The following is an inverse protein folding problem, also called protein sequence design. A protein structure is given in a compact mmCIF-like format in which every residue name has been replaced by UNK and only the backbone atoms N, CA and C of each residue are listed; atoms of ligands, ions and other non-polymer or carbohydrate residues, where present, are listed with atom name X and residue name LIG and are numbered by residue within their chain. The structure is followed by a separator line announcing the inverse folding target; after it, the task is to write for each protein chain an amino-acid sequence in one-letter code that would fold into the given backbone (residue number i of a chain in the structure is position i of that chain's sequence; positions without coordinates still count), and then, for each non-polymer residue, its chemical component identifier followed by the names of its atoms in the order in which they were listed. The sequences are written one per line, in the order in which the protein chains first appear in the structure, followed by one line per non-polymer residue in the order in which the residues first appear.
data_IF_589468797537
#
_entry.id   IF_589468797537
#
_cell.length_a   1.000
_cell.length_b   1.000
_cell.length_c   1.000
_cell.angle_alpha   90.00
_cell.angle_beta   90.00
_cell.angle_gamma   90.00
#
_symmetry.space_group_name_H-M   'P 1'
#
loop_
_entity.id
_entity.type
_entity.pdbx_description
1 polymer ?
#
# COMPACT_ATOMS: atom_id res chain seq x y z
N UNK A 1 8.63 8.97 -18.54
CA UNK A 1 8.71 9.36 -16.90
C UNK A 1 9.09 10.53 -16.47
N UNK A 2 9.97 11.48 -17.74
CA UNK A 2 10.41 12.61 -17.77
C UNK A 2 9.18 13.75 -17.98
N UNK A 3 8.14 12.92 -18.69
CA UNK A 3 7.14 14.46 -19.21
C UNK A 3 6.19 14.44 -18.37
N UNK A 4 6.30 14.59 -16.73
CA UNK A 4 5.05 14.68 -15.66
C UNK A 4 5.38 16.51 -15.83
N UNK A 5 6.30 17.22 -16.61
CA UNK A 5 6.29 18.96 -16.44
C UNK A 5 6.70 19.07 -17.37
N UNK A 6 6.77 18.80 -18.77
CA UNK A 6 7.30 19.07 -20.15
C UNK A 6 6.59 20.07 -20.91
N UNK A 7 6.29 21.00 -20.94
CA UNK A 7 6.08 21.98 -21.87
C UNK A 7 4.54 22.96 -21.68
N UNK A 8 3.82 22.11 -20.65
CA UNK A 8 2.32 22.56 -21.14
C UNK A 8 1.56 22.90 -19.74
N UNK A 9 1.99 23.50 -17.92
CA UNK A 9 0.98 23.04 -16.91
C UNK A 9 1.90 23.39 -15.81
N UNK A 10 3.35 23.43 -15.66
CA UNK A 10 3.80 23.76 -14.48
C UNK A 10 3.85 25.52 -14.21
N UNK A 11 3.24 25.56 -13.20
CA UNK A 11 3.40 27.35 -12.77
C UNK A 11 4.37 27.24 -12.11
N UNK A 12 5.20 28.71 -12.40
CA UNK A 12 6.50 28.59 -11.17
C UNK A 12 6.71 28.96 -9.59
N UNK A 13 7.33 28.03 -8.75
CA UNK A 13 7.18 28.80 -7.71
C UNK A 13 8.19 30.63 -7.03
N UNK A 14 7.08 31.37 -6.46
CA UNK A 14 7.36 32.25 -5.94
C UNK A 14 8.77 31.96 -4.35
N UNK A 15 9.64 32.15 -4.48
CA UNK A 15 10.63 32.39 -3.11
C UNK A 15 10.10 33.73 -2.46
N UNK A 16 10.51 33.49 -0.79
CA UNK A 16 10.36 34.71 -0.06
C UNK A 16 11.85 35.28 -0.19
N UNK A 17 10.90 36.73 0.11
CA UNK A 17 12.35 37.77 0.19
C UNK A 17 13.07 37.51 1.34
N UNK A 18 11.97 36.89 2.56
CA UNK A 18 12.83 36.50 4.16
C UNK A 18 13.30 35.74 3.84
N UNK A 19 14.91 35.58 4.43
CA UNK A 19 15.52 34.13 4.36
C UNK A 19 15.29 33.21 5.81
N UNK A 20 15.89 31.91 5.90
CA UNK A 20 15.82 31.54 7.19
C UNK A 20 17.06 31.31 7.31
N UNK A 21 17.79 31.90 8.78
CA UNK A 21 18.98 31.45 8.68
C UNK A 21 19.21 31.10 9.72
N UNK A 22 20.51 30.33 9.90
CA UNK A 22 21.20 29.43 10.33
C UNK A 22 22.53 30.00 10.57
N UNK A 23 22.49 30.12 12.07
CA UNK A 23 24.58 30.55 12.59
C UNK A 23 25.00 29.61 12.95
N UNK A 24 26.67 29.99 12.47
CA UNK A 24 27.03 28.70 13.16
C UNK A 24 28.43 29.54 13.86
N UNK A 25 29.15 29.60 14.84
CA UNK A 25 30.06 29.90 15.31
C UNK A 25 31.25 29.43 15.05
N UNK A 26 32.47 30.65 13.85
CA UNK A 26 33.57 30.28 13.64
C UNK A 26 34.72 29.83 14.92
N UNK A 27 34.38 28.49 15.26
CA UNK A 27 35.90 28.12 16.24
C UNK A 27 37.09 27.57 15.14
N UNK A 28 38.42 27.81 15.92
CA UNK A 28 39.10 27.57 15.13
C UNK A 28 39.53 26.18 14.59
N UNK A 29 38.67 25.12 14.71
CA UNK A 29 38.26 23.98 14.07
C UNK A 29 38.08 24.35 12.54
N UNK A 30 36.50 25.12 12.61
CA UNK A 30 35.69 25.61 11.14
C UNK A 30 36.89 26.69 10.43
N UNK A 31 37.31 27.43 11.18
CA UNK A 31 38.73 28.27 10.55
C UNK A 31 39.70 27.58 9.95
N UNK A 32 40.68 26.78 10.58
CA UNK A 32 41.21 26.16 10.22
C UNK A 32 41.26 25.07 9.53
N UNK A 33 39.99 24.35 9.55
CA UNK A 33 39.36 23.33 8.48
C UNK A 33 38.69 23.95 6.99
N UNK A 34 38.51 25.43 6.94
CA UNK A 34 38.10 26.21 5.63
C UNK A 34 39.33 26.71 5.10
N UNK A 35 40.81 27.44 5.79
CA UNK A 35 41.65 28.29 5.00
C UNK A 35 42.42 27.19 3.90
N UNK A 36 42.45 25.63 3.89
CA UNK A 36 42.77 25.38 2.51
C UNK A 36 42.44 25.41 1.26
N UNK A 37 40.59 25.54 1.52
CA UNK A 37 39.99 25.74 0.02
C UNK A 37 39.73 26.70 -0.05
N UNK A 38 40.23 28.32 0.27
CA UNK A 38 39.64 29.51 0.35
C UNK A 38 38.48 30.08 0.23
N UNK A 39 37.94 29.36 1.22
CA UNK A 39 36.10 29.24 1.53
C UNK A 39 36.12 30.26 2.44
N UNK A 40 35.39 31.51 2.06
CA UNK A 40 35.46 32.70 3.21
C UNK A 40 33.90 32.37 3.19
N UNK A 41 33.54 32.76 5.08
CA UNK A 41 32.28 32.49 5.04
C UNK A 41 32.03 33.74 6.77
N UNK A 42 30.86 34.02 6.77
CA UNK A 42 30.16 35.21 8.03
C UNK A 42 30.14 34.25 9.05
N UNK A 43 29.89 32.65 8.54
CA UNK A 43 28.89 31.80 9.76
C UNK A 43 27.82 31.95 9.24
N UNK A 44 27.09 32.81 8.44
CA UNK A 44 25.73 32.64 8.03
C UNK A 44 25.13 32.30 7.06
N UNK A 45 24.27 30.82 6.92
CA UNK A 45 23.59 30.15 6.12
C UNK A 45 22.09 30.74 6.00
N UNK A 46 22.14 30.78 4.87
CA UNK A 46 20.58 32.10 4.05
C UNK A 46 19.84 30.80 2.80
N UNK A 47 18.88 30.26 3.67
CA UNK A 47 17.74 29.53 3.32
C UNK A 47 16.39 30.59 2.41
N UNK A 48 16.15 30.91 1.26
CA UNK A 48 15.02 31.51 1.02
C UNK A 48 13.75 31.01 0.59
N UNK A 49 12.56 30.13 1.67
CA UNK A 49 12.27 29.13 1.14
C UNK A 49 11.05 29.82 0.23
N UNK A 50 10.38 28.41 -0.44
CA UNK A 50 9.29 29.01 -1.72
C UNK A 50 7.99 29.03 -0.63
N UNK A 51 7.30 29.98 -1.39
CA UNK A 51 5.81 30.81 -0.46
C UNK A 51 4.98 30.04 -1.49
N UNK A 52 3.49 29.26 -0.40
CA UNK A 52 2.78 28.60 -1.19
C UNK A 52 1.56 29.34 -2.11
N UNK A 53 1.72 28.55 -3.31
CA UNK A 53 1.19 29.51 -4.50
C UNK A 53 -0.40 29.45 -4.19
N UNK A 54 -0.86 30.49 -4.76
CA UNK A 54 -2.36 31.02 -4.43
C UNK A 54 -3.18 30.29 -5.29
N UNK A 55 -2.77 29.26 -6.15
CA UNK A 55 -4.21 29.19 -6.96
C UNK A 55 -3.91 27.58 -6.51
N UNK A 56 -2.92 27.18 -5.56
CA UNK A 56 -3.41 25.72 -4.66
C UNK A 56 -5.17 25.78 -4.40
N UNK A 57 -5.56 24.18 -4.50
CA UNK A 57 -6.87 24.15 -3.84
C UNK A 57 -7.29 24.61 -2.40
N UNK A 58 -8.29 25.23 -2.17
CA UNK A 58 -8.50 25.13 -0.51
C UNK A 58 -8.74 23.86 -0.08
N UNK A 59 -9.62 22.97 -0.88
CA UNK A 59 -10.17 21.90 0.00
C UNK A 59 -9.90 20.87 -1.38
N UNK A 60 -9.00 20.23 -0.85
CA UNK A 60 -8.45 18.85 -1.61
C UNK A 60 -8.56 17.39 -0.61
N UNK A 61 -8.37 16.19 -1.36
CA UNK A 61 -8.31 15.00 -0.05
C UNK A 61 -6.33 14.73 -0.49
N UNK A 62 -5.46 14.78 -1.56
CA UNK A 62 -4.19 14.85 -0.85
C UNK A 62 -3.35 15.73 -1.94
N UNK A 63 -2.22 16.21 -1.15
CA UNK A 63 -1.70 17.08 -1.53
C UNK A 63 0.20 16.21 -2.02
N UNK A 64 0.95 16.93 -2.46
CA UNK A 64 2.36 15.84 -2.02
C UNK A 64 3.20 17.30 -2.40
N UNK A 65 4.50 17.59 -1.63
CA UNK A 65 5.50 18.17 -1.59
C UNK A 65 6.75 17.19 -2.06
N UNK A 66 7.23 17.33 -3.25
CA UNK A 66 8.06 16.06 -4.01
C UNK A 66 9.63 17.32 -3.90
N UNK A 67 10.57 16.28 -3.84
CA UNK A 67 12.11 17.05 -4.37
C UNK A 67 13.36 16.42 -3.37
N UNK A 68 14.40 16.32 -3.41
CA UNK A 68 15.69 16.24 -2.57
C UNK A 68 16.03 16.93 -1.35
N UNK A 69 16.60 15.89 -0.81
CA UNK A 69 17.59 16.29 0.58
C UNK A 69 17.34 18.12 0.33
N UNK A 70 17.34 19.10 1.31
CA UNK A 70 17.34 19.86 1.62
C UNK A 70 16.91 21.26 0.92
N UNK A 71 15.90 20.93 -0.33
CA UNK A 71 15.08 21.78 -1.07
C UNK A 71 14.47 22.56 -0.57
N UNK A 72 13.84 22.02 0.65
CA UNK A 72 12.71 23.11 1.14
C UNK A 72 11.71 22.26 2.07
N UNK A 73 11.41 21.24 1.62
CA UNK A 73 10.01 20.67 1.60
C UNK A 73 9.65 20.44 2.66
N UNK A 74 9.68 20.37 4.22
CA UNK A 74 9.79 20.18 5.25
C UNK A 74 9.39 21.92 5.86
N UNK A 75 10.09 22.52 5.10
CA UNK A 75 9.59 23.99 5.29
C UNK A 75 8.27 24.36 4.86
N UNK A 76 7.83 24.17 3.57
CA UNK A 76 6.97 24.48 3.47
C UNK A 76 5.63 23.55 3.81
N UNK A 77 5.93 21.95 3.93
CA UNK A 77 4.56 21.53 4.69
C UNK A 77 4.57 21.92 6.21
N UNK A 78 5.13 22.64 6.66
CA UNK A 78 4.53 23.60 7.99
C UNK A 78 3.49 24.00 7.90
N UNK A 79 3.29 24.80 6.81
CA UNK A 79 1.85 25.71 6.36
C UNK A 79 1.05 24.93 6.17
N UNK A 80 1.21 23.06 6.07
CA UNK A 80 -0.09 23.01 6.32
C UNK A 80 -0.57 22.07 7.56
N UNK A 81 0.31 21.40 8.09
CA UNK A 81 0.21 21.71 9.78
C UNK A 81 1.50 21.16 10.29
N UNK A 82 1.48 20.23 11.67
CA UNK A 82 2.67 19.89 12.00
C UNK A 82 2.55 17.92 12.30
N UNK A 83 3.85 17.98 11.93
CA UNK A 83 3.64 16.40 11.84
C UNK A 83 3.41 15.46 12.89
N UNK A 84 2.57 15.09 13.83
CA UNK A 84 2.13 14.43 14.84
C UNK A 84 2.53 13.03 15.47
N UNK A 85 3.29 13.32 16.50
CA UNK A 85 3.82 12.44 16.97
C UNK A 85 2.80 10.86 17.44
N UNK A 86 3.48 9.58 17.05
CA UNK A 86 2.37 8.58 17.07
C UNK A 86 2.98 7.88 18.96
N UNK A 87 2.12 7.69 20.02
CA UNK A 87 2.82 6.93 21.13
C UNK A 87 2.34 5.52 21.10
N UNK A 88 3.15 4.65 21.37
CA UNK A 88 2.73 2.64 21.60
C UNK A 88 3.05 2.42 22.35
N UNK A 89 1.99 1.48 22.33
CA UNK A 89 1.72 0.91 23.64
C UNK A 89 2.53 -0.70 23.89
N UNK A 90 2.66 -1.08 24.63
CA UNK A 90 4.08 -2.02 24.90
C UNK A 90 2.95 -3.46 24.37
N UNK A 91 1.97 -3.58 23.96
CA UNK A 91 1.02 -4.55 23.22
C UNK A 91 1.27 -4.56 21.81
N UNK A 92 0.69 -5.33 21.45
CA UNK A 92 0.56 -5.35 19.66
C UNK A 92 0.28 -4.31 18.82
N UNK A 93 0.52 -4.18 17.69
CA UNK A 93 0.46 -2.60 17.20
C UNK A 93 -1.64 -2.74 16.86
N UNK A 94 -2.17 -3.72 16.45
CA UNK A 94 -3.25 -3.70 16.39
C UNK A 94 -4.06 -3.10 17.64
N UNK A 95 -3.75 -3.39 18.77
CA UNK A 95 -4.13 -3.04 19.85
C UNK A 95 -4.30 -1.49 20.56
N UNK A 96 -3.10 -0.73 19.46
CA UNK A 96 -3.50 0.47 19.36
C UNK A 96 -4.32 1.50 18.69
N UNK A 97 -5.52 0.35 17.70
CA UNK A 97 -6.72 0.77 17.17
C UNK A 97 -7.86 0.68 18.05
N UNK A 98 -8.81 1.61 17.93
CA UNK A 98 -10.33 1.74 18.65
C UNK A 98 -10.88 0.56 18.32
N UNK A 99 -10.86 -0.43 17.11
CA UNK A 99 -11.48 -1.82 16.80
C UNK A 99 -10.87 -2.09 16.17
N UNK A 100 -10.74 -3.92 15.79
CA UNK A 100 -9.99 -4.87 14.94
C UNK A 100 -10.41 -4.39 13.41
N UNK A 101 -11.37 -3.54 12.83
CA UNK A 101 -12.03 -3.18 11.94
C UNK A 101 -11.07 -1.99 11.24
N UNK A 102 -10.75 -0.99 12.20
CA UNK A 102 -10.49 0.04 12.12
C UNK A 102 -9.07 -0.17 12.00
N UNK A 103 -8.28 -1.37 12.91
CA UNK A 103 -6.74 -1.61 12.36
C UNK A 103 -6.67 -2.47 11.21
N UNK A 104 -7.53 -3.11 10.80
CA UNK A 104 -6.94 -3.59 9.80
C UNK A 104 -7.28 -2.73 8.50
N UNK A 105 -8.21 -2.02 8.46
CA UNK A 105 -8.29 -0.90 7.21
C UNK A 105 -7.11 0.37 7.58
N UNK A 106 -6.69 1.03 8.40
CA UNK A 106 -5.76 1.59 8.49
C UNK A 106 -3.87 1.27 8.26
N UNK A 107 -4.13 0.03 8.61
CA UNK A 107 -2.90 -0.80 8.60
C UNK A 107 -2.79 -0.97 7.11
N UNK A 108 -3.95 -1.48 6.65
CA UNK A 108 -3.87 -1.73 4.64
C UNK A 108 -4.22 -0.69 4.71
N UNK A 109 -4.02 0.12 4.37
CA UNK A 109 -4.06 1.92 4.02
C UNK A 109 -2.56 1.99 4.10
N UNK A 110 -2.15 1.90 5.12
CA UNK A 110 -0.76 2.52 5.05
C UNK A 110 0.22 1.07 3.87
N UNK A 111 -0.33 -0.09 3.95
CA UNK A 111 0.02 -0.84 3.02
C UNK A 111 1.04 -2.16 3.94
N UNK A 112 0.53 -2.00 5.24
CA UNK A 112 1.32 -2.87 6.05
C UNK A 112 0.09 -4.38 5.93
N UNK A 113 -0.03 -5.06 5.55
CA UNK A 113 -0.60 -5.99 4.98
C UNK A 113 0.02 -7.20 5.18
N UNK A 114 0.02 -7.63 6.53
CA UNK A 114 1.16 -8.92 7.40
C UNK A 114 0.41 -9.08 8.64
N UNK A 115 -0.76 -9.72 8.71
CA UNK A 115 -0.95 -10.57 10.31
C UNK A 115 0.19 -10.92 10.98
N UNK A 116 1.05 -11.76 10.82
CA UNK A 116 1.76 -11.82 11.54
C UNK A 116 2.70 -10.52 12.11
N UNK A 117 2.81 -9.50 11.34
CA UNK A 117 3.07 -7.85 11.62
C UNK A 117 2.44 -7.65 12.55
N UNK A 118 1.04 -7.45 12.36
CA UNK A 118 0.09 -6.68 12.94
C UNK A 118 -0.18 -7.41 14.78
N UNK A 119 0.12 -8.73 15.08
CA UNK A 119 0.24 -9.34 16.22
C UNK A 119 1.78 -8.78 16.89
N UNK A 120 2.67 -8.34 16.29
CA UNK A 120 3.99 -7.67 16.86
C UNK A 120 4.10 -6.85 17.70
N UNK A 121 4.64 -6.03 18.95
CA UNK A 121 5.11 -4.91 19.54
C UNK A 121 6.09 -4.28 18.60
N UNK A 122 5.47 -3.19 18.80
CA UNK A 122 5.91 -2.08 17.78
C UNK A 122 7.36 -1.39 17.69
N UNK A 123 7.74 -2.03 19.04
CA UNK A 123 9.51 -2.67 19.06
C UNK A 123 10.21 -3.03 17.94
N UNK A 124 9.67 -3.82 18.09
CA UNK A 124 10.62 -5.38 17.22
C UNK A 124 9.79 -4.74 15.58
N UNK A 125 9.38 -4.06 14.98
CA UNK A 125 9.08 -3.70 13.74
C UNK A 125 10.33 -3.22 12.85
N UNK A 126 10.54 -3.40 12.01
CA UNK A 126 11.79 -3.33 11.03
C UNK A 126 11.49 -1.59 10.61
N UNK A 127 12.42 -0.68 10.07
CA UNK A 127 11.99 0.81 10.09
C UNK A 127 10.86 1.17 9.13
N UNK A 128 10.91 0.12 7.79
CA UNK A 128 9.92 0.38 6.87
C UNK A 128 8.52 -0.23 7.70
N UNK A 129 8.56 -1.16 8.70
CA UNK A 129 7.16 -1.58 9.37
C UNK A 129 6.40 -0.58 10.07
N UNK A 130 7.60 -0.02 10.79
CA UNK A 130 7.55 1.18 11.98
C UNK A 130 6.78 2.31 11.07
N UNK A 131 7.34 2.71 9.74
CA UNK A 131 6.75 4.09 9.37
C UNK A 131 5.26 3.24 8.85
N UNK A 132 5.01 2.62 8.12
CA UNK A 132 3.78 1.83 7.79
C UNK A 132 2.80 2.22 9.25
N UNK A 133 2.81 1.66 10.52
CA UNK A 133 2.34 1.79 11.35
C UNK A 133 2.46 2.66 12.06
N UNK A 134 2.84 4.23 11.92
CA UNK A 134 2.99 4.74 12.51
C UNK A 134 2.10 5.74 11.18
N UNK A 135 2.32 5.63 9.74
CA UNK A 135 1.21 6.41 9.17
C UNK A 135 -0.43 5.55 9.01
N UNK A 136 -0.37 4.30 9.73
CA UNK A 136 -2.00 3.73 9.76
C UNK A 136 -2.43 5.19 11.41
N UNK A 137 -1.62 5.16 11.91
CA UNK A 137 -2.12 5.40 12.81
C UNK A 137 -2.56 7.29 13.12
N UNK A 138 -1.78 7.94 12.24
CA UNK A 138 -1.87 9.20 11.78
C UNK A 138 -2.67 9.77 10.63
N UNK A 139 -3.20 8.51 9.85
CA UNK A 139 -4.84 8.79 9.03
C UNK A 139 -5.87 9.40 9.57
N UNK A 140 -5.66 10.54 9.32
CA UNK A 140 -6.90 11.23 9.89
C UNK A 140 -7.07 12.58 8.80
N UNK A 141 -7.92 13.50 8.81
CA UNK A 141 -8.09 14.73 7.72
C UNK A 141 -7.14 15.57 8.04
N UNK A 142 -6.59 16.46 7.14
CA UNK A 142 -5.56 17.43 7.93
C UNK A 142 -4.01 16.81 8.38
N UNK A 143 -3.98 16.02 8.11
CA UNK A 143 -2.47 14.88 8.73
C UNK A 143 -1.47 15.50 7.51
N UNK A 144 -0.31 15.84 8.36
CA UNK A 144 0.94 16.20 7.22
C UNK A 144 1.59 14.82 7.80
N UNK A 145 2.47 14.78 6.58
CA UNK A 145 3.53 13.62 6.69
C UNK A 145 4.95 13.60 5.93
N UNK A 146 5.86 13.99 6.49
CA UNK A 146 7.49 13.96 5.93
C UNK A 146 7.82 12.79 5.81
N UNK A 147 8.60 12.68 4.70
CA UNK A 147 9.44 12.00 4.44
C UNK A 147 8.96 10.38 4.15
N UNK A 148 7.51 10.55 3.28
CA UNK A 148 6.88 9.63 2.86
C UNK A 148 6.86 8.74 1.75
N UNK A 149 7.18 7.26 2.46
CA UNK A 149 8.00 6.16 1.34
C UNK A 149 9.73 6.15 1.55
N UNK A 150 10.29 7.37 2.21
CA UNK A 150 12.13 7.19 2.78
C UNK A 150 12.06 6.04 2.28
N UNK A 151 12.37 5.05 3.81
CA UNK A 151 12.34 4.16 4.00
C UNK A 151 11.93 2.54 3.99
N UNK A 152 10.85 2.53 2.53
CA UNK A 152 10.27 1.31 2.17
C UNK A 152 10.99 1.02 0.72
N UNK A 153 11.27 -0.06 0.19
CA UNK A 153 11.39 -0.63 -0.97
C UNK A 153 10.45 0.13 -2.25
N UNK A 154 10.87 0.69 -3.29
CA UNK A 154 10.30 1.04 -4.58
C UNK A 154 8.76 0.81 -4.71
N UNK A 155 8.36 -1.01 -4.85
CA UNK A 155 7.54 -1.31 -5.06
C UNK A 155 6.52 -2.06 -3.99
N UNK A 156 6.61 -1.58 -2.78
CA UNK A 156 5.99 -1.33 -1.39
C UNK A 156 5.60 0.37 -1.33
N UNK A 157 6.17 0.95 -2.10
CA UNK A 157 5.92 2.68 -1.67
C UNK A 157 4.78 2.96 -2.81
N UNK A 158 5.07 2.31 -4.01
CA UNK A 158 4.00 2.25 -5.07
C UNK A 158 2.83 1.61 -4.70
N UNK A 159 2.91 0.45 -3.74
CA UNK A 159 1.93 -0.26 -3.22
C UNK A 159 0.80 0.56 -1.93
N UNK A 160 1.82 1.33 -1.30
CA UNK A 160 1.12 1.82 -0.10
C UNK A 160 0.53 3.16 -0.80
N UNK A 161 0.98 3.91 -2.15
CA UNK A 161 0.35 5.08 -2.31
C UNK A 161 -0.90 4.92 -2.81
N UNK A 162 -0.90 3.32 -3.50
CA UNK A 162 -2.65 3.47 -4.25
C UNK A 162 -3.36 2.61 -3.06
N UNK A 163 -2.80 2.37 -1.92
CA UNK A 163 -4.01 1.84 -0.69
C UNK A 163 -3.84 3.46 0.22
N UNK A 164 -3.13 3.85 -0.12
CA UNK A 164 -3.64 4.96 0.70
C UNK A 164 -4.04 5.77 -0.08
N UNK A 165 -4.34 6.76 -1.02
CA UNK A 165 -5.19 7.40 -2.68
C UNK A 165 -6.25 6.53 -2.13
N UNK A 166 -6.62 4.88 -2.21
CA UNK A 166 -7.79 5.08 -2.49
C UNK A 166 -8.33 4.70 -1.07
N UNK A 167 -7.77 4.98 0.65
CA UNK A 167 -8.60 4.75 1.42
C UNK A 167 -8.89 6.13 2.08
N UNK A 168 -7.76 7.38 1.67
CA UNK A 168 -8.45 8.40 1.55
C UNK A 168 -10.38 9.21 0.80
N UNK A 169 -10.04 8.65 -0.29
CA UNK A 169 -11.02 9.31 -1.05
C UNK A 169 -12.37 8.40 -0.80
N UNK A 170 -12.43 6.93 -0.05
CA UNK A 170 -13.00 6.21 0.07
C UNK A 170 -13.67 6.58 1.53
N UNK A 171 -13.12 7.34 2.49
CA UNK A 171 -13.01 7.60 4.06
C UNK A 171 -13.42 9.36 4.03
N UNK A 172 -13.35 10.01 2.79
CA UNK A 172 -13.75 11.39 2.76
C UNK A 172 -12.50 12.10 3.27
N UNK A 173 -11.45 11.65 3.42
CA UNK A 173 -10.90 12.78 4.24
C UNK A 173 -10.22 13.44 3.69
N UNK A 174 -10.01 14.94 3.88
CA UNK A 174 -9.56 15.97 3.36
C UNK A 174 -8.02 16.24 3.71
N UNK A 175 -7.30 16.94 2.67
CA UNK A 175 -6.26 18.18 3.48
C UNK A 175 -4.82 17.40 3.89
N UNK A 176 -4.86 16.25 3.43
CA UNK A 176 -4.01 15.01 3.78
C UNK A 176 -2.37 15.80 2.70
N UNK A 177 -1.39 15.71 3.61
CA UNK A 177 -0.20 16.40 2.42
C UNK A 177 0.87 15.39 3.18
N UNK A 178 1.38 14.85 1.67
CA UNK A 178 2.75 14.46 1.91
C UNK A 178 3.77 15.11 1.43
N UNK A 179 5.20 14.91 2.11
CA UNK A 179 6.60 15.51 1.36
C UNK A 179 7.23 14.30 1.35
N UNK A 180 7.86 14.03 0.03
CA UNK A 180 8.70 13.13 -0.50
C UNK A 180 9.57 12.93 -1.47
N UNK A 181 10.79 12.23 -1.53
CA UNK A 181 12.02 12.76 -2.24
C UNK A 181 11.58 11.67 -3.73
N UNK A 182 10.41 10.97 -3.56
CA UNK A 182 10.31 10.32 -4.18
C UNK A 182 8.82 10.40 -5.83
N UNK A 183 9.42 11.08 -6.99
CA UNK A 183 7.96 11.38 -8.06
C UNK A 183 7.59 9.85 -8.59
N UNK A 184 8.23 8.55 -8.43
CA UNK A 184 7.94 7.48 -9.20
C UNK A 184 6.87 6.81 -8.59
N UNK A 185 6.00 7.80 -6.98
CA UNK A 185 4.99 7.17 -6.74
C UNK A 185 3.64 8.42 -6.98
N UNK A 186 3.90 9.22 -7.74
CA UNK A 186 2.94 10.20 -7.83
C UNK A 186 1.92 9.72 -8.76
N UNK A 187 2.38 9.48 -9.91
CA UNK A 187 1.45 8.36 -10.61
C UNK A 187 0.28 7.46 -9.49
N UNK A 188 1.00 6.80 -8.84
CA UNK A 188 -0.15 5.76 -7.52
C UNK A 188 -1.00 6.26 -6.67
N UNK A 189 -0.42 7.69 -6.22
CA UNK A 189 -1.06 8.44 -5.26
C UNK A 189 -1.94 9.16 -6.28
N UNK A 190 -1.97 9.75 -7.16
CA UNK A 190 -2.84 10.34 -7.71
C UNK A 190 -3.45 11.60 -7.00
N UNK A 191 -2.66 12.94 -6.73
CA UNK A 191 -3.38 14.18 -5.61
C UNK A 191 -3.54 15.08 -6.46
N UNK A 192 -4.31 15.59 -5.87
CA UNK A 192 -4.65 17.22 -6.60
C UNK A 192 -4.55 18.02 -6.65
N UNK A 193 -2.97 18.03 -6.26
CA UNK A 193 -2.15 18.87 -6.71
C UNK A 193 -0.68 18.24 -6.16
N UNK A 194 0.16 19.18 -6.81
CA UNK A 194 1.47 19.08 -6.70
C UNK A 194 2.98 19.84 -6.45
N UNK A 195 3.50 19.82 -5.47
CA UNK A 195 4.64 21.17 -5.33
C UNK A 195 6.15 20.24 -5.85
N UNK A 196 6.85 20.60 -6.78
CA UNK A 196 7.91 20.02 -6.71
C UNK A 196 9.27 21.34 -6.91
N UNK A 197 9.43 21.24 -5.28
CA UNK A 197 11.39 22.16 -4.97
C UNK A 197 12.03 21.87 -5.70
N UNK A 198 12.41 20.98 -6.05
CA UNK A 198 13.56 20.72 -6.97
C UNK A 198 13.64 21.63 -8.62
N UNK A 199 12.65 21.69 -9.00
CA UNK A 199 11.73 21.95 -10.21
C UNK A 199 11.96 23.45 -10.42
N UNK A 200 11.00 23.82 -8.45
CA UNK A 200 10.80 25.02 -8.30
C UNK A 200 9.44 25.40 -9.21
N UNK A 201 8.36 24.78 -9.53
CA UNK A 201 7.33 24.63 -10.07
C UNK A 201 6.18 23.86 -9.10
N UNK A 202 4.84 24.00 -9.38
CA UNK A 202 3.67 23.36 -9.25
C UNK A 202 2.79 23.48 -9.62
N UNK A 203 1.67 22.76 -9.55
CA UNK A 203 0.60 22.16 -10.38
C UNK A 203 -0.56 21.38 -10.11
N UNK A 204 -1.75 21.58 -10.19
CA UNK A 204 -2.98 21.11 -9.48
C UNK A 204 -3.72 20.89 -11.00
N UNK A 205 -4.95 19.72 -10.89
CA UNK A 205 -5.65 19.12 -11.02
C UNK A 205 -5.22 17.36 -11.43
N UNK A 206 -5.80 16.87 -12.01
CA UNK A 206 -6.15 15.13 -11.67
C UNK A 206 -5.27 15.23 -12.92
N UNK A 207 -4.07 15.51 -13.16
CA UNK A 207 -3.53 15.05 -13.82
C UNK A 207 -2.38 13.50 -14.35
N UNK A 208 -2.71 12.31 -13.41
CA UNK A 208 -2.61 10.99 -13.36
C UNK A 208 -3.34 10.18 -13.51
N UNK A 209 -3.33 9.94 -15.21
CA UNK A 209 -3.85 8.95 -14.99
C UNK A 209 -3.76 7.27 -14.41
N UNK A 210 -4.52 6.87 -13.43
CA UNK A 210 -4.12 5.63 -13.27
C UNK A 210 -3.24 4.36 -13.89
N UNK A 211 -2.06 3.95 -13.55
CA UNK A 211 -0.79 3.39 -14.88
C UNK A 211 -1.88 2.18 -15.26
N UNK A 212 -2.39 2.13 -16.05
CA UNK A 212 -2.96 0.76 -16.42
C UNK A 212 -1.88 -0.49 -15.91
N UNK A 213 -2.53 -1.02 -14.87
CA UNK A 213 -1.68 -2.12 -13.98
C UNK A 213 -1.59 -3.44 -14.69
N UNK A 214 -1.18 -4.08 -15.72
CA UNK A 214 -1.15 -4.85 -16.56
C UNK A 214 -0.16 -6.45 -16.41
N UNK A 215 -1.27 -7.12 -15.31
CA UNK A 215 -0.83 -8.42 -15.36
C UNK A 215 -0.90 -9.19 -16.04
N UNK A 216 -0.02 -10.48 -15.91
CA UNK A 216 0.12 -11.12 -17.02
C UNK A 216 0.35 -12.50 -16.00
N UNK A 217 -0.86 -13.94 -16.60
CA UNK A 217 -1.19 -14.68 -15.37
C UNK A 217 -0.74 -16.22 -16.71
N UNK A 218 0.11 -16.69 -16.13
CA UNK A 218 0.77 -18.14 -16.65
C UNK A 218 0.28 -19.44 -16.02
N UNK A 219 -0.03 -20.58 -16.10
CA UNK A 219 0.32 -21.63 -15.93
C UNK A 219 1.94 -21.91 -15.35
N UNK A 220 2.17 -22.29 -13.96
CA UNK A 220 3.21 -23.00 -13.81
C UNK A 220 3.47 -24.25 -12.53
N UNK A 221 4.44 -24.81 -12.43
CA UNK A 221 5.06 -25.96 -11.61
C UNK A 221 4.62 -25.08 -10.04
N UNK A 222 4.36 -26.49 -8.93
CA UNK A 222 4.11 -26.25 -8.19
C UNK A 222 5.58 -25.94 -7.37
N UNK A 223 6.94 -26.39 -8.07
CA UNK A 223 7.81 -25.80 -7.42
C UNK A 223 8.16 -23.98 -6.90
N UNK A 224 7.34 -23.10 -7.97
CA UNK A 224 7.24 -22.00 -7.60
C UNK A 224 6.66 -21.32 -6.43
N UNK A 225 6.12 -22.62 -5.81
CA UNK A 225 5.02 -22.00 -4.59
C UNK A 225 6.42 -21.84 -3.28
N UNK A 226 7.57 -22.27 -3.47
CA UNK A 226 8.63 -22.35 -2.51
C UNK A 226 9.35 -20.69 -2.27
N UNK A 227 8.59 -19.72 -3.31
CA UNK A 227 8.89 -18.50 -3.49
C UNK A 227 7.96 -17.63 -2.86
N UNK A 228 6.71 -18.10 -2.60
CA UNK A 228 5.93 -17.81 -1.72
C UNK A 228 5.07 -17.96 -0.41
N UNK A 229 5.55 -19.25 0.06
CA UNK A 229 5.62 -20.41 1.12
C UNK A 229 5.19 -19.57 2.76
N UNK A 230 6.69 -18.68 2.77
CA UNK A 230 6.87 -17.62 4.19
C UNK A 230 5.87 -16.81 4.07
N UNK A 231 5.38 -16.55 3.40
CA UNK A 231 4.49 -15.72 3.17
C UNK A 231 2.84 -15.72 3.57
N UNK A 232 2.59 -16.77 3.19
CA UNK A 232 1.36 -17.80 3.62
C UNK A 232 1.55 -18.08 5.19
N UNK A 233 0.04 -17.72 5.63
CA UNK A 233 -0.27 -17.81 6.95
C UNK A 233 -0.94 -18.59 7.53
N UNK A 234 -0.97 -19.81 6.93
CA UNK A 234 -1.32 -21.16 7.62
C UNK A 234 -0.26 -22.46 7.34
N UNK A 235 0.01 -22.77 5.95
CA UNK A 235 1.30 -23.90 6.15
C UNK A 235 2.21 -23.68 4.69
N UNK A 236 3.18 -24.01 4.64
CA UNK A 236 4.26 -23.95 4.01
C UNK A 236 4.19 -25.42 2.46
N UNK A 237 3.51 -25.90 2.88
CA UNK A 237 2.93 -27.23 2.16
C UNK A 237 2.03 -26.94 1.41
N UNK A 238 2.07 -26.72 -0.26
CA UNK A 238 0.92 -26.83 -1.15
C UNK A 238 0.66 -28.74 -1.76
N UNK A 239 -0.26 -28.76 -2.30
CA UNK A 239 -0.70 -30.13 -2.29
C UNK A 239 -0.08 -30.54 -4.00
N UNK A 240 0.39 -31.48 -4.28
CA UNK A 240 0.95 -31.57 -5.47
C UNK A 240 0.13 -31.87 -6.30
N UNK A 241 -1.19 -32.34 -6.68
CA UNK A 241 -2.32 -32.03 -7.56
C UNK A 241 -2.94 -30.68 -7.65
N UNK A 242 -2.73 -29.88 -7.20
CA UNK A 242 -2.80 -28.09 -7.32
C UNK A 242 -2.57 -27.69 -8.55
N UNK A 243 -3.55 -26.89 -9.32
CA UNK A 243 -3.01 -26.46 -10.57
C UNK A 243 -2.82 -25.32 -10.37
N UNK A 244 -1.35 -24.83 -11.01
CA UNK A 244 -0.62 -23.95 -10.13
C UNK A 244 -0.63 -22.25 -10.88
N UNK A 245 -0.95 -21.41 -10.93
CA UNK A 245 -0.64 -19.90 -11.50
C UNK A 245 0.07 -19.10 -10.90
N UNK A 246 1.14 -18.50 -12.09
CA UNK A 246 1.88 -17.46 -11.76
C UNK A 246 1.73 -16.19 -12.15
N UNK A 247 1.38 -14.86 -11.39
CA UNK A 247 1.39 -13.91 -11.66
C UNK A 247 2.70 -12.79 -12.16
N UNK A 248 2.87 -12.23 -13.19
CA UNK A 248 3.90 -11.14 -13.11
C UNK A 248 3.47 -10.16 -13.60
N UNK A 249 4.65 -8.94 -13.56
CA UNK A 249 3.76 -7.30 -13.72
C UNK A 249 5.51 -7.10 -13.83
N UNK A 250 5.97 -6.34 -14.93
CA UNK A 250 6.88 -5.42 -15.07
C UNK A 250 8.15 -6.20 -15.12
N UNK A 251 7.44 -8.35 -15.96
CA UNK A 251 8.91 -9.10 -15.70
C UNK A 251 8.89 -9.50 -14.55
N UNK A 252 8.62 -8.40 -13.54
CA UNK A 252 8.90 -9.66 -11.56
C UNK A 252 7.68 -10.61 -11.66
N UNK A 253 7.71 -11.44 -10.64
CA UNK A 253 6.78 -12.40 -10.48
C UNK A 253 6.33 -11.84 -9.01
N UNK A 254 5.07 -12.15 -8.81
CA UNK A 254 4.04 -10.76 -8.04
C UNK A 254 3.63 -11.88 -7.72
N UNK A 255 2.90 -12.79 -7.98
CA UNK A 255 1.49 -13.62 -7.06
C UNK A 255 1.32 -14.96 -7.30
N UNK A 256 0.89 -15.64 -7.12
CA UNK A 256 0.63 -17.02 -7.24
C UNK A 256 -0.60 -17.93 -6.41
N UNK A 257 -1.34 -18.69 -7.44
CA UNK A 257 -3.00 -18.80 -7.30
C UNK A 257 -2.66 -20.46 -7.51
N UNK A 258 -3.00 -21.08 -5.78
CA UNK A 258 -3.39 -22.77 -6.39
C UNK A 258 -4.87 -23.03 -6.31
N UNK A 259 -5.01 -23.89 -7.46
CA UNK A 259 -6.48 -24.19 -7.60
C UNK A 259 -6.31 -25.80 -7.59
N UNK A 260 -7.45 -26.20 -6.39
CA UNK A 260 -7.75 -27.74 -6.54
C UNK A 260 -9.23 -28.02 -6.93
N UNK A 261 -9.12 -29.81 -7.54
CA UNK A 261 -11.02 -30.31 -7.55
C UNK A 261 -11.52 -29.97 -6.25
N UNK A 262 -12.90 -29.74 -6.92
CA UNK A 262 -13.98 -29.74 -5.65
C UNK A 262 -14.57 -30.80 -5.69
N UNK A 263 -13.77 -31.68 -4.37
CA UNK A 263 -15.12 -33.25 -3.87
C UNK A 263 -16.00 -32.59 -3.56
N UNK A 264 -17.43 -33.03 -4.44
CA UNK A 264 -18.23 -32.89 -3.32
C UNK A 264 -19.43 -33.89 -4.33
N UNK A 265 -20.23 -34.62 -3.50
CA UNK A 265 -21.23 -35.60 -3.96
C UNK A 265 -22.64 -34.92 -4.87
N UNK A 266 -22.31 -33.10 -4.34
CA UNK A 266 -23.43 -32.94 -5.25
C UNK A 266 -23.13 -31.37 -6.13
N UNK A 267 -21.96 -31.26 -5.83
CA UNK A 267 -21.98 -30.43 -6.65
C UNK A 267 -20.24 -31.00 -8.13
N UNK A 268 -21.21 -30.93 -9.08
CA UNK A 268 -20.43 -31.48 -10.29
C UNK A 268 -19.17 -30.40 -10.70
N UNK A 269 -18.24 -30.63 -11.62
CA UNK A 269 -17.32 -30.11 -12.34
C UNK A 269 -16.41 -29.25 -11.65
N UNK A 270 -16.21 -28.72 -10.07
CA UNK A 270 -16.11 -27.40 -9.88
C UNK A 270 -14.87 -27.89 -9.59
N UNK A 271 -14.24 -26.67 -9.31
CA UNK A 271 -12.82 -26.22 -8.38
C UNK A 271 -13.17 -25.27 -7.54
N UNK A 272 -11.92 -25.53 -6.88
CA UNK A 272 -11.69 -24.11 -5.82
C UNK A 272 -10.49 -23.73 -5.58
N UNK A 273 -10.19 -22.17 -4.81
CA UNK A 273 -9.23 -21.53 -4.92
C UNK A 273 -8.77 -22.63 -3.45
N UNK A 274 -7.42 -22.42 -3.31
CA UNK A 274 -6.29 -23.31 -2.32
C UNK A 274 -5.60 -22.47 -1.84
N UNK A 275 -4.60 -21.68 -2.38
CA UNK A 275 -3.56 -20.95 -1.65
C UNK A 275 -3.25 -19.53 -2.75
N UNK A 276 -4.00 -18.34 -2.50
CA UNK A 276 -3.31 -17.34 -3.24
C UNK A 276 -2.83 -16.16 -2.20
N UNK A 277 -1.62 -16.15 -2.96
CA UNK A 277 -0.51 -15.13 -2.33
C UNK A 277 -0.21 -13.67 -3.27
N UNK A 278 0.00 -12.71 -2.65
CA UNK A 278 1.06 -11.63 -3.52
C UNK A 278 1.78 -11.67 -2.69
N UNK A 279 2.97 -11.10 -3.16
CA UNK A 279 4.35 -10.96 -2.24
C UNK A 279 3.94 -9.53 -1.80
N UNK A 280 4.69 -9.43 -0.58
CA UNK A 280 4.25 -8.13 0.74
C UNK A 280 4.26 -6.94 -0.25
N UNK A 281 5.52 -6.48 -1.28
CA UNK A 281 5.82 -5.57 -1.53
C UNK A 281 4.55 -5.07 -2.81
N UNK A 282 3.99 -5.95 -3.47
CA UNK A 282 2.91 -6.13 -4.35
C UNK A 282 1.86 -5.91 -3.98
N UNK A 283 1.42 -5.98 -2.24
CA UNK A 283 0.17 -5.91 -1.85
C UNK A 283 -0.35 -4.32 -2.05
N UNK A 284 -1.60 -4.20 -2.69
CA UNK A 284 -2.55 -2.86 -2.42
C UNK A 284 -2.46 -2.90 -3.75
N UNK A 285 -2.15 -3.27 -4.71
CA UNK A 285 -2.16 -2.84 -5.84
C UNK A 285 -3.41 -3.42 -6.83
N UNK A 286 -4.05 -4.82 -6.13
CA UNK A 286 -5.53 -4.97 -6.08
C UNK A 286 -5.00 -6.57 -7.12
N UNK A 287 -3.89 -6.65 -7.39
CA UNK A 287 -3.26 -7.95 -8.03
C UNK A 287 -4.22 -9.58 -7.41
N UNK A 288 -4.33 -9.63 -6.02
CA UNK A 288 -4.97 -10.43 -5.39
C UNK A 288 -6.63 -10.66 -5.99
N UNK A 289 -7.00 -9.65 -6.40
CA UNK A 289 -8.49 -9.96 -6.91
C UNK A 289 -8.34 -10.42 -8.62
N UNK A 290 -7.50 -9.05 -8.83
CA UNK A 290 -7.18 -9.66 -10.09
C UNK A 290 -6.74 -11.10 -11.14
N UNK A 291 -6.31 -11.74 -9.94
CA UNK A 291 -5.46 -12.99 -10.53
C UNK A 291 -6.12 -14.10 -9.34
N UNK A 292 -7.09 -14.11 -9.35
CA UNK A 292 -8.37 -14.75 -8.81
C UNK A 292 -9.70 -14.68 -9.51
N UNK A 293 -9.63 -13.59 -10.01
CA UNK A 293 -10.56 -13.71 -11.29
C UNK A 293 -10.13 -13.99 -12.49
N UNK A 294 -9.29 -13.79 -13.27
CA UNK A 294 -8.81 -14.38 -14.51
C UNK A 294 -8.83 -15.89 -14.07
N UNK A 295 -8.00 -16.45 -13.17
CA UNK A 295 -7.86 -17.58 -12.95
C UNK A 295 -9.47 -18.77 -12.76
N UNK A 296 -10.34 -17.88 -12.13
CA UNK A 296 -11.58 -18.13 -11.80
C UNK A 296 -12.33 -18.03 -13.46
N UNK A 297 -12.17 -16.96 -14.24
CA UNK A 297 -12.85 -17.04 -15.88
C UNK A 297 -12.13 -18.08 -16.33
N UNK A 298 -11.17 -18.26 -16.16
CA UNK A 298 -10.68 -19.57 -17.22
C UNK A 298 -10.94 -20.76 -16.95
N UNK A 299 -11.50 -21.41 -15.37
CA UNK A 299 -12.62 -22.50 -15.38
C UNK A 299 -13.68 -22.26 -16.16
N UNK A 300 -14.64 -21.13 -15.67
CA UNK A 300 -15.56 -20.85 -15.95
C UNK A 300 -15.69 -20.81 -17.63
N UNK A 301 -14.82 -20.67 -18.22
CA UNK A 301 -14.83 -20.63 -20.02
C UNK A 301 -14.56 -21.99 -20.31
N UNK A 302 -14.05 -23.10 -19.45
CA UNK A 302 -14.12 -24.36 -19.63
C UNK A 302 -15.12 -25.13 -19.24
N UNK A 303 -16.42 -24.44 -18.86
CA UNK A 303 -17.56 -25.04 -18.19
C UNK A 303 -17.29 -25.76 -17.10
N UNK A 304 -16.45 -25.11 -16.33
CA UNK A 304 -16.45 -25.65 -15.03
C UNK A 304 -17.32 -24.85 -13.90
N UNK A 305 -16.84 -25.16 -12.48
CA UNK A 305 -17.60 -24.22 -11.77
C UNK A 305 -15.84 -23.52 -10.53
N UNK A 306 -16.14 -22.57 -10.50
CA UNK A 306 -15.40 -22.17 -9.26
C UNK A 306 -15.91 -21.77 -8.62
N UNK A 307 -15.32 -22.15 -7.09
CA UNK A 307 -15.08 -21.24 -5.50
C UNK A 307 -14.19 -20.85 -4.89
N UNK A 308 -14.29 -19.72 -4.42
CA UNK A 308 -13.23 -19.16 -3.90
C UNK A 308 -13.72 -18.93 -2.36
N UNK A 309 -12.64 -19.41 -1.45
CA UNK A 309 -13.29 -19.09 -0.02
C UNK A 309 -12.28 -18.26 0.90
N UNK A 310 -12.23 -17.36 1.03
CA UNK A 310 -11.25 -16.37 2.25
C UNK A 310 -11.96 -15.91 4.03
N UNK A 311 -10.66 -16.32 4.50
CA UNK A 311 -10.93 -15.06 5.81
C UNK A 311 -10.66 -13.86 5.74
N UNK A 312 -9.78 -13.41 4.54
CA UNK A 312 -9.47 -12.25 4.86
C UNK A 312 -10.48 -11.18 4.53
N UNK A 313 -10.85 -10.13 5.13
CA UNK A 313 -12.14 -9.58 5.24
C UNK A 313 -12.34 -8.60 3.56
N UNK A 314 -10.90 -8.25 3.36
CA UNK A 314 -10.84 -7.15 2.36
C UNK A 314 -11.25 -7.72 0.89
N UNK A 315 -10.64 -9.04 0.90
CA UNK A 315 -11.03 -9.94 -0.53
C UNK A 315 -12.24 -10.71 -0.33
N UNK A 316 -13.00 -10.74 0.74
CA UNK A 316 -14.52 -11.24 1.39
C UNK A 316 -14.88 -10.27 0.51
N UNK A 317 -15.38 -8.92 1.37
CA UNK A 317 -15.90 -7.56 1.40
C UNK A 317 -16.01 -7.90 -0.23
N UNK A 318 -14.61 -7.50 -0.74
CA UNK A 318 -14.55 -7.06 -2.46
C UNK A 318 -15.31 -8.51 -3.11
N UNK A 319 -15.68 -9.50 -2.82
CA UNK A 319 -16.51 -10.31 -3.53
C UNK A 319 -18.02 -10.58 -3.07
N UNK A 320 -18.35 -9.60 -2.11
CA UNK A 320 -19.83 -9.30 -2.12
C UNK A 320 -20.35 -8.24 -2.31
N UNK A 321 -19.37 -7.39 -3.16
CA UNK A 321 -19.76 -6.45 -3.64
C UNK A 321 -19.48 -6.44 -5.35
N UNK A 322 -18.29 -7.12 -5.43
CA UNK A 322 -18.57 -7.45 -6.59
C UNK A 322 -19.61 -8.10 -7.39
N UNK A 323 -20.11 -7.84 -8.88
CA UNK A 323 -21.48 -8.78 -9.30
C UNK A 323 -20.50 -9.97 -10.08
N UNK A 324 -19.42 -10.24 -10.48
CA UNK A 324 -18.45 -11.62 -10.46
C UNK A 324 -18.83 -12.40 -10.00
N UNK A 325 -19.19 -12.34 -8.70
CA UNK A 325 -19.32 -13.10 -7.59
C UNK A 325 -20.59 -13.43 -7.29
N UNK A 326 -21.18 -14.82 -6.71
CA UNK A 326 -22.16 -14.69 -5.91
C UNK A 326 -22.13 -15.75 -4.50
N UNK A 327 -22.55 -14.92 -3.69
CA UNK A 327 -22.99 -15.49 -2.20
C UNK A 327 -22.77 -16.98 -2.05
N UNK A 328 -22.14 -17.67 -1.49
CA UNK A 328 -22.68 -19.18 -1.04
C UNK A 328 -23.87 -19.24 0.10
N UNK A 329 -24.59 -20.63 0.29
CA UNK A 329 -24.83 -21.04 1.36
C UNK A 329 -24.36 -20.78 2.70
N UNK A 330 -22.70 -20.97 2.72
CA UNK A 330 -21.56 -20.53 3.66
C UNK A 330 -21.13 -19.39 3.57
N UNK A 331 -21.57 -18.10 2.68
CA UNK A 331 -20.94 -16.58 3.23
C UNK A 331 -21.35 -16.44 4.67
N UNK A 332 -19.99 -15.67 4.86
CA UNK A 332 -20.61 -14.60 6.36
C UNK A 332 -20.77 -16.07 7.63
N UNK A 333 -20.46 -16.86 7.23
CA UNK A 333 -21.25 -18.13 8.12
C UNK A 333 -19.89 -18.87 9.03
N UNK A 334 -19.83 -18.75 10.66
CA UNK A 334 -18.99 -19.69 11.16
C UNK A 334 -19.04 -20.80 10.78
N UNK A 335 -17.82 -21.93 10.52
CA UNK A 335 -18.20 -23.32 10.63
C UNK A 335 -18.40 -24.06 11.59
N UNK A 336 -19.82 -24.17 12.28
CA UNK A 336 -20.12 -25.10 13.32
C UNK A 336 -19.95 -26.66 13.32
N UNK A 337 -19.64 -27.20 11.66
CA UNK A 337 -19.91 -28.58 11.36
C UNK A 337 -18.80 -29.47 11.80
N UNK A 338 -17.78 -28.70 12.81
CA UNK A 338 -16.37 -29.41 13.14
C UNK A 338 -17.02 -30.16 14.42
N UNK A 339 -17.99 -30.31 14.96
CA UNK A 339 -18.44 -31.16 16.29
C UNK A 339 -18.34 -32.66 15.58
N UNK A 340 -18.32 -33.17 14.44
CA UNK A 340 -18.10 -35.01 14.53
C UNK A 340 -16.93 -35.24 14.66
N UNK A 341 -16.99 -36.17 15.61
CA UNK A 341 -16.07 -37.09 16.01
C UNK A 341 -15.12 -37.85 15.28
N UNK A 342 -15.19 -37.85 14.25
CA UNK A 342 -14.88 -38.52 13.03
C UNK A 342 -13.62 -37.82 11.90
N UNK A 343 -13.21 -36.47 12.40
CA UNK A 343 -12.27 -35.90 11.54
C UNK A 343 -10.94 -35.31 12.19
N UNK A 344 -10.26 -36.49 12.33
CA UNK A 344 -8.88 -36.49 13.76
C UNK A 344 -7.81 -35.97 12.68
N UNK A 345 -8.08 -35.60 11.08
CA UNK A 345 -7.02 -35.35 10.87
C UNK A 345 -6.86 -33.49 10.53
N UNK A 346 -7.86 -32.77 10.56
CA UNK A 346 -7.58 -31.45 10.81
C UNK A 346 -8.32 -30.73 11.79
N UNK A 347 -7.29 -30.14 12.92
CA UNK A 347 -7.98 -29.38 13.73
C UNK A 347 -8.09 -27.68 13.00
N UNK A 348 -9.05 -27.28 13.07
CA UNK A 348 -9.60 -26.74 12.21
C UNK A 348 -10.36 -25.08 13.50
N UNK A 349 -10.04 -23.98 13.62
CA UNK A 349 -10.59 -23.07 14.53
C UNK A 349 -12.24 -22.91 14.23
N UNK A 350 -13.10 -23.10 15.48
CA UNK A 350 -14.54 -23.02 15.05
C UNK A 350 -14.80 -21.94 15.13
N UNK A 351 -14.43 -21.17 15.50
CA UNK A 351 -14.46 -19.66 15.65
C UNK A 351 -14.08 -18.39 14.11
N UNK A 352 -13.91 -19.80 13.22
CA UNK A 352 -13.05 -18.53 12.36
C UNK A 352 -14.58 -18.62 11.05
N UNK A 353 -14.10 -17.25 11.22
CA UNK A 353 -15.52 -16.74 10.18
C UNK A 353 -14.95 -16.80 9.01
N UNK A 354 -15.39 -16.81 7.42
CA UNK A 354 -15.38 -16.80 6.30
C UNK A 354 -16.33 -16.16 5.56
N UNK A 355 -15.67 -15.90 4.23
CA UNK A 355 -16.43 -15.14 3.01
C UNK A 355 -16.04 -16.88 1.94
N UNK A 356 -17.18 -17.30 1.19
CA UNK A 356 -17.32 -18.16 0.25
C UNK A 356 -18.60 -17.38 -0.72
N UNK A 357 -17.52 -17.72 -2.03
CA UNK A 357 -18.46 -17.21 -3.15
C UNK A 357 -18.28 -18.27 -4.16
N UNK A 358 -19.04 -18.03 -5.26
CA UNK A 358 -18.78 -18.87 -6.42
C UNK A 358 -18.37 -17.94 -7.25
N UNK A 359 -17.87 -17.98 -8.12
CA UNK A 359 -17.31 -16.83 -9.16
C UNK A 359 -18.59 -17.36 -10.39
N UNK A 360 -19.10 -16.73 -10.97
CA UNK A 360 -20.36 -16.69 -12.02
C UNK A 360 -19.34 -15.75 -13.08
N UNK A 361 -18.95 -15.16 -13.14
CA UNK A 361 -18.15 -14.75 -14.94
C UNK A 361 -18.31 -13.31 -14.83
N UNK A 362 -17.45 -12.64 -15.76
CA UNK A 362 -18.23 -11.49 -16.42
C UNK A 362 -18.87 -11.84 -18.26
N UNK A 363 -19.87 -11.14 -18.28
CA UNK A 363 -20.63 -11.77 -19.56
C UNK A 363 -19.13 -10.83 -20.61
#
# INVERSE_FOLDING_TARGET
MDDLFDEAWGFDLVRSNVPLESKVVLDDITLELTKPFDFQTDGVSRFYPYLIPDGLPKRFALGVIVGGSGSGKSSLLKHFGQVSEVVWNDGSIVSNFGSPAEASEKLSAAGLMSIPDWVKPFSVLSNGQKFRANLARQLVSNTVIDEFTSVVDRNVAKAASVSLSRYVRSNELENIVLATCHRDILEFLQPDWVIDTDRGQWASGRYLQQPNLVVKVYACSNSIWSTFAEHHYLTEKINKAAHCFAAVWEGQLVGFYAVLAYPSGTVRNAYRGHRLVILPEFQGFGFGHSLAEVVAQHYVDNGKRFFAKTSHPRLGEYRDQSPLWKATSKNHKRRTDVSNKHLTRWKMNPNRWSYSHEYIGGS
#
